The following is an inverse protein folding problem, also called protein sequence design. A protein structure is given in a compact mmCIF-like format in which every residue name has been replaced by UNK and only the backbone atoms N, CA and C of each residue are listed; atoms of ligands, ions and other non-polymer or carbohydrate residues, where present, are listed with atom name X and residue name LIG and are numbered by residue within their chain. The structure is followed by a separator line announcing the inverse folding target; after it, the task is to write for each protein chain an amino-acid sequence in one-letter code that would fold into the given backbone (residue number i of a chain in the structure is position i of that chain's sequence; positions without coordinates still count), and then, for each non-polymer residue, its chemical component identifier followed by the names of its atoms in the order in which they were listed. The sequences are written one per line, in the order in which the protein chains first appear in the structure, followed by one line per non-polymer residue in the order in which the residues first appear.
data_IF_569713849663
#
_entry.id   IF_569713849663
#
_cell.length_a   1.000
_cell.length_b   1.000
_cell.length_c   1.000
_cell.angle_alpha   90.00
_cell.angle_beta   90.00
_cell.angle_gamma   90.00
#
_symmetry.space_group_name_H-M   'P 1'
#
loop_
_entity.id
_entity.type
_entity.pdbx_description
1 polymer ?
#
# COMPACT_ATOMS: atom_id res chain seq x y z
N UNK A 1 -24.76 -32.50 19.42
CA UNK A 1 -24.02 -32.04 19.03
C UNK A 1 -24.11 -30.56 17.77
N UNK A 2 -24.06 -29.05 18.18
CA UNK A 2 -24.78 -28.68 17.24
C UNK A 2 -23.53 -28.35 16.12
N UNK A 3 -23.39 -28.24 15.29
CA UNK A 3 -22.36 -27.45 14.39
C UNK A 3 -22.35 -25.83 14.19
N UNK A 4 -20.84 -25.50 14.80
CA UNK A 4 -20.56 -23.85 15.25
C UNK A 4 -19.53 -23.62 13.99
N UNK A 5 -19.69 -22.78 13.33
CA UNK A 5 -18.96 -22.66 11.98
C UNK A 5 -18.01 -21.15 12.66
N UNK A 6 -16.70 -21.19 12.70
CA UNK A 6 -15.19 -20.17 12.93
C UNK A 6 -14.55 -20.16 11.88
N UNK A 7 -14.12 -18.77 11.30
CA UNK A 7 -13.62 -18.13 10.29
C UNK A 7 -12.09 -18.85 10.49
N UNK A 8 -11.15 -19.36 9.65
CA UNK A 8 -9.81 -20.04 10.25
C UNK A 8 -9.16 -18.58 10.18
N UNK A 9 -9.60 -17.63 9.76
CA UNK A 9 -8.48 -16.42 9.64
C UNK A 9 -9.51 -15.04 9.70
N UNK A 10 -9.88 -14.91 10.63
CA UNK A 10 -10.66 -13.48 11.34
C UNK A 10 -10.52 -12.10 10.88
N UNK A 11 -10.93 -11.43 9.87
CA UNK A 11 -10.38 -10.32 9.16
C UNK A 11 -10.72 -9.42 10.41
N UNK A 12 -9.49 -8.52 10.56
CA UNK A 12 -9.63 -7.53 11.70
C UNK A 12 -9.66 -6.11 10.90
N UNK A 13 -10.58 -5.06 11.20
CA UNK A 13 -9.78 -3.29 10.13
C UNK A 13 -8.72 -3.07 10.56
N UNK A 14 -7.60 -2.76 9.18
CA UNK A 14 -6.63 -2.29 9.63
C UNK A 14 -6.62 -0.94 9.76
N UNK A 15 -5.54 0.08 9.68
CA UNK A 15 -5.44 1.41 10.02
C UNK A 15 -4.47 1.83 9.19
N UNK A 16 -4.98 1.52 7.64
CA UNK A 16 -4.58 2.35 6.71
C UNK A 16 -4.87 2.91 5.57
N UNK A 17 -4.55 4.15 6.04
CA UNK A 17 -5.26 5.53 5.04
C UNK A 17 -5.31 5.17 3.65
N UNK A 18 -6.16 5.77 2.97
CA UNK A 18 -6.76 5.20 1.79
C UNK A 18 -6.68 6.67 0.74
N UNK A 19 -6.35 6.96 -0.10
CA UNK A 19 -6.83 8.40 -1.00
C UNK A 19 -7.59 7.74 -2.15
N UNK A 20 -8.86 8.60 -2.53
CA UNK A 20 -9.65 8.42 -3.62
C UNK A 20 -8.97 8.63 -4.58
N UNK A 21 -9.06 7.54 -5.56
CA UNK A 21 -8.68 7.31 -6.86
C UNK A 21 -9.61 8.30 -8.16
N UNK A 22 -10.94 7.56 -7.53
CA UNK A 22 -12.34 8.37 -8.77
C UNK A 22 -13.52 7.49 -7.80
N UNK A 23 -14.58 8.34 -8.15
CA UNK A 23 -15.62 7.38 -7.82
C UNK A 23 -16.58 6.84 -9.72
N UNK A 24 -16.49 7.28 -10.47
CA UNK A 24 -16.67 6.91 -11.47
C UNK A 24 -16.48 5.01 -11.82
N UNK A 25 -17.02 4.91 -12.85
CA UNK A 25 -17.31 3.50 -12.86
C UNK A 25 -17.39 2.16 -11.79
N UNK A 26 -18.26 2.78 -11.06
CA UNK A 26 -19.00 2.11 -10.12
C UNK A 26 -20.25 2.49 -10.12
N UNK A 27 -20.79 1.75 -9.54
CA UNK A 27 -22.43 1.97 -9.47
C UNK A 27 -23.80 0.98 -8.83
N UNK A 28 -24.67 1.02 -8.14
CA UNK A 28 -25.28 -0.07 -7.72
C UNK A 28 -26.36 -0.43 -8.45
N UNK A 29 -26.38 -1.51 -8.62
CA UNK A 29 -27.72 -2.08 -9.02
C UNK A 29 -28.41 -3.25 -8.76
N UNK A 30 -29.72 -3.39 -8.67
CA UNK A 30 -30.68 -4.25 -7.91
C UNK A 30 -31.37 -5.31 -8.86
N UNK A 31 -30.90 -6.56 -8.57
CA UNK A 31 -31.12 -7.94 -8.89
C UNK A 31 -31.48 -8.94 -8.07
N UNK A 32 -33.09 -9.94 -8.56
CA UNK A 32 -33.06 -10.69 -7.54
C UNK A 32 -32.96 -10.15 -6.02
N UNK A 33 -34.06 -9.22 -5.86
CA UNK A 33 -34.19 -8.59 -4.33
C UNK A 33 -32.86 -8.36 -3.52
N UNK A 34 -32.02 -7.82 -4.50
CA UNK A 34 -30.39 -7.69 -3.55
C UNK A 34 -29.73 -6.60 -4.40
N UNK A 35 -29.02 -5.95 -3.74
CA UNK A 35 -28.15 -4.83 -4.17
C UNK A 35 -26.59 -5.60 -4.53
N UNK A 36 -26.10 -5.26 -5.53
CA UNK A 36 -25.17 -5.34 -5.86
C UNK A 36 -24.43 -4.33 -6.76
N UNK A 37 -22.97 -4.02 -6.28
CA UNK A 37 -22.30 -3.49 -6.91
C UNK A 37 -21.36 -3.41 -7.87
N UNK A 38 -21.76 -2.97 -9.02
CA UNK A 38 -21.23 -2.99 -10.47
C UNK A 38 -20.09 -2.41 -10.60
N UNK A 39 -18.75 -2.52 -11.45
CA UNK A 39 -17.33 -2.10 -11.34
C UNK A 39 -16.92 -2.33 -12.98
N UNK A 40 -16.63 -1.50 -13.32
CA UNK A 40 -16.32 -1.12 -14.58
C UNK A 40 -14.74 -1.78 -15.04
N UNK A 41 -14.21 -2.38 -15.95
CA UNK A 41 -13.25 -3.09 -16.12
C UNK A 41 -11.69 -1.11 -15.96
N UNK A 42 -12.56 -0.67 -16.67
CA UNK A 42 -12.13 1.06 -16.53
C UNK A 42 -10.90 1.12 -15.25
N UNK A 43 -12.12 1.23 -14.14
CA UNK A 43 -11.64 1.31 -12.80
C UNK A 43 -10.52 0.49 -12.50
N UNK A 44 -10.75 -0.89 -12.64
CA UNK A 44 -9.86 -1.58 -12.11
C UNK A 44 -8.60 -1.32 -12.71
N UNK A 45 -8.36 -1.23 -14.23
CA UNK A 45 -7.34 -1.04 -14.76
C UNK A 45 -6.32 0.54 -14.44
N UNK A 46 -7.20 1.54 -14.08
CA UNK A 46 -7.19 2.64 -13.09
C UNK A 46 -6.45 2.59 -11.99
N UNK A 47 -7.30 1.70 -10.99
CA UNK A 47 -6.19 1.14 -9.79
C UNK A 47 -5.86 0.37 -9.94
N UNK A 48 -4.89 -0.42 -10.71
CA UNK A 48 -3.79 -1.34 -10.97
C UNK A 48 -2.55 -0.25 -11.46
N UNK A 49 -2.66 0.64 -12.35
CA UNK A 49 -2.01 1.67 -12.93
C UNK A 49 -1.56 2.36 -11.50
N UNK A 50 -2.31 2.73 -11.00
CA UNK A 50 -2.18 3.93 -9.69
C UNK A 50 -1.13 3.19 -9.13
N UNK A 51 -1.68 2.16 -8.57
CA UNK A 51 -1.10 1.12 -7.32
C UNK A 51 0.44 0.55 -8.07
N UNK A 52 0.70 0.32 -9.17
CA UNK A 52 1.92 -0.01 -9.37
C UNK A 52 2.96 1.36 -9.42
N UNK A 53 2.05 2.27 -10.44
CA UNK A 53 2.96 3.44 -10.00
C UNK A 53 3.27 3.74 -8.37
N UNK A 54 2.94 3.78 -7.89
CA UNK A 54 2.84 4.42 -6.23
C UNK A 54 3.32 3.14 -5.63
N UNK A 55 3.40 2.04 -5.77
CA UNK A 55 4.83 0.80 -5.06
C UNK A 55 5.93 0.90 -5.87
N UNK A 56 6.02 1.56 -7.11
CA UNK A 56 7.55 1.21 -7.65
C UNK A 56 8.20 2.74 -7.13
N UNK A 57 7.09 3.56 -6.94
CA UNK A 57 8.22 4.85 -6.50
C UNK A 57 8.19 5.48 -5.06
N UNK A 58 7.12 5.27 -4.17
CA UNK A 58 6.72 5.19 -2.91
C UNK A 58 6.73 4.06 -1.75
N UNK A 59 7.09 4.01 -0.71
CA UNK A 59 7.94 3.30 0.84
C UNK A 59 6.03 4.03 1.46
N UNK A 60 5.70 3.16 2.70
CA UNK A 60 5.07 3.47 3.93
C UNK A 60 6.08 4.36 4.43
N UNK A 61 5.01 5.13 5.23
CA UNK A 61 5.88 5.96 6.50
C UNK A 61 6.31 5.33 7.71
N UNK A 62 5.64 4.11 7.65
CA UNK A 62 6.01 3.48 8.70
C UNK A 62 7.84 2.01 8.63
N UNK A 63 7.81 2.54 6.97
CA UNK A 63 8.97 1.74 6.97
C UNK A 63 9.85 2.33 6.52
N UNK A 64 9.97 4.14 6.10
CA UNK A 64 11.08 5.28 6.20
C UNK A 64 11.24 5.48 7.76
N UNK A 65 10.35 5.29 8.83
CA UNK A 65 10.55 5.76 9.81
C UNK A 65 11.61 4.34 10.45
N UNK A 66 11.30 2.92 10.00
CA UNK A 66 12.39 1.98 10.26
C UNK A 66 14.16 2.31 9.89
N UNK A 67 13.88 2.68 8.96
CA UNK A 67 15.24 3.43 8.19
C UNK A 67 15.90 4.50 8.77
N UNK A 68 14.63 5.46 9.38
CA UNK A 68 15.17 6.81 10.13
C UNK A 68 15.69 6.26 11.39
N UNK A 69 15.00 5.47 12.43
CA UNK A 69 15.25 5.00 13.59
C UNK A 69 17.07 4.50 13.24
N UNK A 70 17.72 3.75 12.37
CA UNK A 70 18.81 3.26 12.39
C UNK A 70 19.56 4.03 12.66
N UNK A 71 19.82 5.84 11.63
CA UNK A 71 20.63 6.93 12.12
C UNK A 71 20.55 7.14 13.85
N UNK A 72 19.40 7.32 14.41
CA UNK A 72 19.12 7.54 15.68
C UNK A 72 20.25 6.32 16.29
N UNK A 73 19.87 5.29 16.35
CA UNK A 73 20.17 4.69 17.32
C UNK A 73 21.73 4.11 17.42
N UNK A 74 22.01 4.36 18.97
CA UNK A 74 23.95 4.81 18.93
C UNK A 74 24.08 3.14 18.93
N UNK A 75 23.81 2.24 18.79
CA UNK A 75 24.26 0.74 18.83
C UNK A 75 24.27 0.40 17.04
N UNK A 76 24.10 1.14 16.14
CA UNK A 76 23.98 0.98 14.93
C UNK A 76 25.24 1.30 14.38
N UNK A 77 25.92 0.56 13.65
CA UNK A 77 27.16 0.37 12.97
C UNK A 77 27.21 1.21 11.94
N UNK A 78 28.33 2.09 11.62
CA UNK A 78 28.68 2.56 10.64
C UNK A 78 28.31 2.25 9.39
N UNK A 79 28.23 0.61 9.05
CA UNK A 79 27.87 0.50 8.11
C UNK A 79 26.20 0.43 7.75
N UNK A 80 25.44 0.29 8.93
CA UNK A 80 24.67 0.32 8.72
C UNK A 80 23.45 1.82 8.81
N UNK A 81 24.40 2.66 8.77
CA UNK A 81 23.83 4.02 9.16
C UNK A 81 23.93 4.23 7.44
N UNK A 82 24.98 3.99 6.75
CA UNK A 82 25.57 4.03 5.65
C UNK A 82 24.31 3.70 4.38
N UNK A 83 24.07 2.43 4.74
CA UNK A 83 22.87 1.95 4.11
C UNK A 83 21.83 2.35 4.18
N UNK A 84 20.96 2.69 5.72
CA UNK A 84 20.02 3.10 5.99
C UNK A 84 20.24 4.72 5.22
N UNK A 85 20.96 5.76 5.34
CA UNK A 85 21.53 6.92 4.83
C UNK A 85 21.07 6.74 2.95
N UNK A 86 21.44 5.39 2.36
CA UNK A 86 21.82 5.41 0.95
C UNK A 86 20.35 5.28 0.69
N UNK A 87 19.69 4.33 0.94
CA UNK A 87 17.79 3.76 1.16
C UNK A 87 17.49 4.97 0.84
N UNK A 88 17.57 5.69 1.88
CA UNK A 88 16.57 7.05 2.20
C UNK A 88 17.01 7.86 0.64
N UNK A 89 17.84 7.88 0.65
CA UNK A 89 18.52 8.94 -0.58
C UNK A 89 17.73 7.94 -2.05
N UNK A 90 18.01 7.09 -2.25
CA UNK A 90 17.27 6.29 -3.27
C UNK A 90 15.45 6.68 -2.83
N UNK A 91 15.28 6.55 -1.98
CA UNK A 91 13.97 6.29 -1.90
C UNK A 91 13.07 8.28 -2.16
N UNK A 92 13.97 9.48 -1.97
CA UNK A 92 13.63 10.13 -2.23
C UNK A 92 13.88 10.92 -3.82
N UNK A 93 14.98 9.98 -4.14
CA UNK A 93 15.01 10.51 -5.65
C UNK A 93 13.65 9.36 -6.66
N UNK A 94 13.75 8.24 -5.89
CA UNK A 94 12.36 7.52 -6.35
C UNK A 94 11.10 8.42 -6.35
N UNK A 95 10.69 8.73 -5.44
CA UNK A 95 9.08 9.99 -5.31
C UNK A 95 9.19 11.08 -6.58
N UNK A 96 10.20 11.65 -6.98
CA UNK A 96 10.10 12.00 -8.20
C UNK A 96 9.15 11.54 -9.26
N UNK A 97 9.32 10.00 -9.47
CA UNK A 97 8.26 9.36 -10.26
C UNK A 97 9.05 9.26 -12.00
N UNK A 98 10.49 9.22 -11.97
CA UNK A 98 10.65 9.33 -13.20
C UNK A 98 11.50 7.71 -12.84
N UNK A 99 12.23 7.60 -12.05
CA UNK A 99 13.09 6.58 -11.55
C UNK A 99 12.35 5.56 -10.75
N UNK A 100 12.55 4.02 -11.06
CA UNK A 100 12.41 3.52 -9.79
C UNK A 100 12.98 3.22 -8.74
N UNK A 101 12.21 2.66 -7.07
CA UNK A 101 13.23 2.40 -6.19
C UNK A 101 13.80 1.40 -5.94
N UNK A 102 13.91 0.44 -7.47
CA UNK A 102 14.92 -0.90 -7.52
C UNK A 102 14.55 -0.89 -9.01
N UNK A 103 15.45 -1.67 -9.86
CA UNK A 103 15.57 -1.72 -11.29
C UNK A 103 15.14 -3.31 -11.69
#
# INVERSE_FOLDING_TARGET
MDFSYEDTLPASPGDVPFRLLTANGVRVVEAGGRRFLEVDDEAIRLLTAEAMRDMAHLLRPGHLQQLRNILDDPEASANDRFVATELLRNANIAAGGVLPGCQ
#
